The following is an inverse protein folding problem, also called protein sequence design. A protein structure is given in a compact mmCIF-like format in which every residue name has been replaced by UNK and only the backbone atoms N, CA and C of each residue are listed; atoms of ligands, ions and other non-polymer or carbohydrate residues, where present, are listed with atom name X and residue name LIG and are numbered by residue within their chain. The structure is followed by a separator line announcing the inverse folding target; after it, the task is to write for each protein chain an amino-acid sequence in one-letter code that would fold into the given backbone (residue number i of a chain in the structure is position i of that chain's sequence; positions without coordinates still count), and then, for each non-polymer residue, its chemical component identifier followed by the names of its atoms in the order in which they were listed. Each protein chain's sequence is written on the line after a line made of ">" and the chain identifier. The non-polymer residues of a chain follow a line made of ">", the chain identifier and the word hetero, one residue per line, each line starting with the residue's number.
data_IF_889533176710
#
_entry.id   IF_889533176710
#
_cell.length_a   1.000
_cell.length_b   1.000
_cell.length_c   1.000
_cell.angle_alpha   90.00
_cell.angle_beta   90.00
_cell.angle_gamma   90.00
#
_symmetry.space_group_name_H-M   'P 1'
#
loop_
_entity.id
_entity.type
_entity.pdbx_description
1 polymer ?
#
# COMPACT_ATOMS: atom_id res chain seq x y z
N UNK A 1 -21.27 8.84 -28.41
CA UNK A 1 -20.86 9.06 -27.16
C UNK A 1 -21.78 8.11 -26.27
N UNK A 2 -21.00 6.68 -26.00
CA UNK A 2 -22.33 6.03 -25.46
C UNK A 2 -22.50 6.38 -23.78
N UNK A 3 -23.31 6.27 -22.96
CA UNK A 3 -22.94 6.41 -21.33
C UNK A 3 -22.11 5.04 -20.88
N UNK A 4 -20.80 5.80 -20.88
CA UNK A 4 -19.78 4.65 -20.11
C UNK A 4 -19.85 3.95 -18.78
N UNK A 5 -21.19 3.98 -17.89
CA UNK A 5 -21.95 3.55 -16.89
C UNK A 5 -23.41 3.50 -17.07
N UNK A 6 -23.70 2.44 -17.34
CA UNK A 6 -25.07 2.30 -17.49
C UNK A 6 -25.45 1.88 -15.69
N UNK A 7 -24.64 1.86 -14.66
CA UNK A 7 -24.12 1.87 -13.23
C UNK A 7 -24.91 2.73 -12.68
N UNK A 8 -25.14 2.63 -11.61
CA UNK A 8 -26.11 3.48 -10.55
C UNK A 8 -24.87 4.15 -10.29
N UNK A 9 -24.13 5.36 -10.27
CA UNK A 9 -22.86 5.87 -9.29
C UNK A 9 -23.53 5.65 -7.82
N UNK A 10 -22.39 5.34 -6.89
CA UNK A 10 -22.29 5.22 -5.69
C UNK A 10 -21.55 6.26 -4.69
N UNK A 11 -22.23 6.69 -3.59
CA UNK A 11 -21.91 8.04 -2.66
C UNK A 11 -22.21 7.65 -1.53
N UNK A 12 -21.97 8.41 -0.41
CA UNK A 12 -22.55 9.17 0.71
C UNK A 12 -23.21 10.43 0.90
N UNK A 13 -24.06 10.85 1.89
CA UNK A 13 -24.86 12.11 1.71
C UNK A 13 -24.13 13.20 1.58
N UNK A 14 -23.03 13.51 2.69
CA UNK A 14 -22.24 14.86 2.64
C UNK A 14 -20.57 14.97 1.92
N UNK A 15 -20.11 15.65 2.27
CA UNK A 15 -18.79 15.52 1.47
C UNK A 15 -18.64 16.70 0.54
N UNK A 16 -17.15 17.36 -0.15
CA UNK A 16 -17.26 18.46 -0.52
C UNK A 16 -16.00 17.96 -1.59
N UNK A 17 -16.20 18.29 -3.13
CA UNK A 17 -15.56 18.28 -4.25
C UNK A 17 -14.58 19.07 -4.32
N UNK A 18 -13.58 19.75 -4.01
CA UNK A 18 -12.31 20.37 -4.18
C UNK A 18 -11.61 20.44 -5.65
N UNK A 19 -11.31 20.92 -6.02
CA UNK A 19 -10.58 21.07 -7.42
C UNK A 19 -9.34 20.44 -7.00
N UNK A 20 -9.58 19.35 -7.89
CA UNK A 20 -8.26 17.76 -7.34
C UNK A 20 -7.22 17.67 -7.95
N UNK A 21 -6.75 19.18 -9.38
CA UNK A 21 -5.37 18.92 -9.97
C UNK A 21 -4.42 17.29 -10.36
N UNK A 22 -5.95 16.62 -10.73
CA UNK A 22 -4.65 15.79 -10.77
C UNK A 22 -3.94 15.49 -12.50
N UNK A 23 -4.85 16.50 -13.41
CA UNK A 23 -4.16 16.34 -14.54
C UNK A 23 -3.03 17.22 -14.86
N UNK A 24 -1.99 16.90 -14.00
CA UNK A 24 -0.59 17.10 -13.19
C UNK A 24 0.04 16.17 -13.80
N UNK A 25 -0.12 14.79 -12.78
CA UNK A 25 0.46 13.79 -12.83
C UNK A 25 -0.43 12.94 -13.49
N UNK A 26 -1.51 12.92 -13.90
CA UNK A 26 -2.35 11.72 -13.81
C UNK A 26 -1.56 11.03 -15.57
N UNK A 27 -1.85 11.22 -16.25
CA UNK A 27 -0.73 10.85 -17.82
C UNK A 27 0.40 10.40 -17.42
N UNK A 28 1.09 11.33 -16.24
CA UNK A 28 2.51 10.73 -16.43
C UNK A 28 2.92 9.19 -15.66
N UNK A 29 3.23 8.27 -16.39
CA UNK A 29 4.07 6.99 -16.30
C UNK A 29 4.81 7.12 -14.50
N UNK A 30 4.48 5.74 -13.95
CA UNK A 30 5.45 6.01 -13.01
C UNK A 30 6.80 5.59 -13.28
N UNK A 31 7.79 6.66 -13.20
CA UNK A 31 8.98 6.17 -13.45
C UNK A 31 10.18 6.01 -12.08
N UNK A 32 11.19 5.11 -12.37
CA UNK A 32 11.78 4.65 -11.32
C UNK A 32 12.61 6.12 -11.05
N UNK A 33 12.55 6.12 -9.75
CA UNK A 33 13.86 7.07 -9.03
C UNK A 33 15.40 6.56 -8.88
N UNK A 34 16.44 7.14 -9.78
CA UNK A 34 17.20 6.98 -9.14
C UNK A 34 17.81 6.38 -8.05
N UNK A 35 18.58 5.42 -7.68
CA UNK A 35 18.80 5.39 -6.49
C UNK A 35 19.73 6.00 -5.59
N UNK A 36 19.57 6.63 -4.21
CA UNK A 36 19.80 7.27 -3.65
C UNK A 36 21.44 7.69 -3.42
N UNK A 37 22.59 8.13 -2.56
CA UNK A 37 23.46 7.90 -2.71
C UNK A 37 23.39 7.24 -0.96
N UNK A 38 22.76 7.17 -0.57
CA UNK A 38 22.37 7.06 1.16
C UNK A 38 20.57 7.04 1.11
N UNK A 39 20.69 5.96 1.76
CA UNK A 39 19.12 6.12 2.57
C UNK A 39 19.21 5.88 4.04
N UNK A 40 17.85 6.65 4.68
CA UNK A 40 18.08 6.52 6.28
C UNK A 40 16.19 5.78 6.87
N UNK A 41 16.45 4.83 7.34
CA UNK A 41 15.41 4.29 7.52
C UNK A 41 15.08 4.04 8.93
N UNK A 42 14.27 4.86 9.34
CA UNK A 42 13.53 5.06 10.69
C UNK A 42 13.06 3.54 10.95
N UNK A 43 13.42 3.20 12.45
CA UNK A 43 12.88 1.81 12.95
C UNK A 43 11.50 2.07 13.33
N UNK A 44 10.84 2.98 13.80
CA UNK A 44 9.52 3.24 13.66
C UNK A 44 8.98 3.63 12.25
N UNK A 45 8.38 3.04 11.46
CA UNK A 45 7.57 3.29 10.35
C UNK A 45 6.07 3.30 10.50
N UNK A 46 5.97 2.71 11.35
CA UNK A 46 4.53 2.44 11.73
C UNK A 46 4.03 2.39 13.13
N UNK A 47 2.56 3.08 13.76
CA UNK A 47 1.85 3.02 14.58
C UNK A 47 2.31 2.69 16.22
N UNK A 48 3.16 1.27 15.68
CA UNK A 48 3.43 0.24 16.74
C UNK A 48 4.57 0.50 17.26
N UNK A 49 5.08 -0.48 18.00
CA UNK A 49 6.50 -0.29 18.92
C UNK A 49 7.29 -0.30 17.36
N UNK A 50 9.01 -0.03 17.93
CA UNK A 50 9.36 0.37 16.70
C UNK A 50 10.30 -1.10 16.57
N UNK A 51 11.03 -1.25 15.38
CA UNK A 51 11.17 -2.79 14.87
C UNK A 51 12.80 -3.05 15.69
N UNK A 52 13.31 -3.75 15.89
CA UNK A 52 14.46 -4.13 16.93
C UNK A 52 15.45 -4.20 15.49
N UNK A 53 16.98 -3.36 15.26
CA UNK A 53 18.31 -3.34 14.37
C UNK A 53 18.29 -5.23 14.40
N UNK A 54 19.37 -5.68 13.69
CA UNK A 54 19.78 -7.07 13.34
C UNK A 54 20.85 -6.88 12.64
N UNK A 55 21.23 -5.74 12.30
CA UNK A 55 22.56 -4.86 11.43
C UNK A 55 22.69 -4.23 12.12
N UNK A 56 24.56 -3.94 11.98
CA UNK A 56 25.19 -3.13 12.84
C UNK A 56 26.58 -2.07 11.91
N UNK A 57 26.79 -1.11 12.14
CA UNK A 57 27.75 -0.16 11.23
C UNK A 57 28.86 -1.12 11.35
N UNK A 58 29.11 -1.05 9.49
CA UNK A 58 29.97 -1.75 9.43
C UNK A 58 29.66 -2.99 8.42
N UNK A 59 28.37 -3.40 8.58
CA UNK A 59 27.64 -4.77 7.74
C UNK A 59 27.50 -3.93 6.26
N UNK A 60 27.74 -4.85 5.73
CA UNK A 60 27.02 -5.03 4.31
C UNK A 60 25.83 -5.91 3.77
N UNK A 61 24.56 -4.87 3.56
CA UNK A 61 23.28 -5.49 3.23
C UNK A 61 22.84 -5.39 1.85
N UNK A 62 22.16 -6.53 1.75
CA UNK A 62 21.64 -6.35 0.09
C UNK A 62 19.93 -5.94 -0.10
N UNK A 63 19.67 -5.40 -1.18
CA UNK A 63 18.09 -4.34 -1.38
C UNK A 63 17.07 -5.79 -1.22
N UNK A 64 16.30 -6.01 -0.06
CA UNK A 64 15.01 -6.21 0.25
C UNK A 64 15.30 -7.52 1.24
N UNK A 65 17.18 -7.60 1.85
CA UNK A 65 17.44 -7.96 3.45
C UNK A 65 16.91 -7.29 4.67
N UNK A 66 16.08 -8.36 5.51
CA UNK A 66 15.66 -8.37 6.57
C UNK A 66 16.96 -7.49 7.20
N UNK A 67 16.47 -6.33 8.21
CA UNK A 67 17.69 -5.71 8.54
C UNK A 67 17.08 -5.15 10.35
N UNK A 68 15.38 -5.33 10.17
CA UNK A 68 14.95 -5.07 11.61
C UNK A 68 13.97 -6.06 12.19
N UNK A 69 13.82 -7.03 13.13
CA UNK A 69 12.68 -7.53 13.40
C UNK A 69 11.44 -6.71 13.83
N UNK A 70 9.99 -6.96 14.19
CA UNK A 70 9.20 -6.63 14.39
C UNK A 70 9.38 -6.68 15.93
N UNK A 71 9.17 -5.40 17.02
CA UNK A 71 9.39 -5.16 18.53
C UNK A 71 8.30 -5.50 19.15
N UNK A 72 7.62 -6.17 18.30
CA UNK A 72 5.99 -6.14 19.38
C UNK A 72 4.93 -6.75 18.17
N UNK A 73 3.96 -7.03 18.48
CA UNK A 73 2.81 -7.39 17.95
C UNK A 73 2.04 -6.34 17.39
N UNK A 74 1.65 -5.08 17.43
CA UNK A 74 1.95 -3.92 16.78
C UNK A 74 2.79 -3.77 16.48
N UNK A 75 3.60 -3.97 15.33
CA UNK A 75 5.19 -3.82 14.92
C UNK A 75 5.20 -4.44 13.44
N UNK A 76 6.17 -4.27 12.37
CA UNK A 76 6.59 -4.70 11.30
C UNK A 76 7.88 -4.56 11.30
N UNK A 77 8.58 -5.77 9.98
CA UNK A 77 9.66 -5.63 9.55
C UNK A 77 10.21 -4.50 8.57
N UNK A 78 11.71 -4.45 9.25
CA UNK A 78 12.14 -3.81 8.00
C UNK A 78 12.90 -4.25 7.22
N UNK A 79 13.42 -3.64 5.95
CA UNK A 79 14.39 -4.33 5.24
C UNK A 79 15.25 -3.27 4.33
N UNK A 80 16.24 -3.43 4.03
CA UNK A 80 17.18 -2.87 3.09
C UNK A 80 16.55 -2.38 2.01
N UNK A 81 16.37 -0.91 1.52
CA UNK A 81 16.17 -0.68 -0.06
C UNK A 81 16.88 -0.60 -0.64
N UNK A 82 18.07 -0.45 -0.76
CA UNK A 82 19.03 -0.62 -1.36
C UNK A 82 20.13 -2.10 -0.75
N UNK A 83 21.09 -1.74 -1.57
CA UNK A 83 22.67 -2.41 -1.68
C UNK A 83 23.43 -1.98 -1.20
N UNK A 84 23.97 -2.07 -0.19
CA UNK A 84 24.88 -0.77 -0.16
C UNK A 84 26.02 -1.65 1.54
N UNK A 85 26.26 -0.46 2.20
CA UNK A 85 26.81 -0.76 3.94
C UNK A 85 26.22 0.10 4.81
N UNK A 86 25.52 -0.39 5.72
CA UNK A 86 25.32 0.28 6.81
C UNK A 86 26.22 0.96 7.27
N UNK A 87 26.19 2.23 7.36
CA UNK A 87 26.93 3.45 8.09
C UNK A 87 27.40 3.59 9.04
N UNK A 88 25.46 3.51 9.71
CA UNK A 88 25.61 4.19 11.42
C UNK A 88 23.83 3.60 11.31
N UNK A 89 23.97 3.26 12.97
CA UNK A 89 22.49 3.29 13.94
C UNK A 89 22.18 4.23 14.41
N UNK A 90 22.06 5.55 14.52
CA UNK A 90 21.82 6.70 15.17
C UNK A 90 20.31 7.33 15.22
N UNK A 91 20.28 8.15 16.14
CA UNK A 91 19.13 8.95 16.56
C UNK A 91 18.78 9.92 14.90
N UNK A 92 17.64 10.08 14.35
CA UNK A 92 17.23 11.10 12.84
C UNK A 92 15.77 11.66 13.07
N UNK A 93 15.72 12.25 12.42
CA UNK A 93 14.41 13.56 13.00
C UNK A 93 13.09 12.32 11.89
N UNK A 94 12.17 11.93 12.34
CA UNK A 94 11.66 11.49 11.85
C UNK A 94 10.13 12.56 11.22
N UNK A 95 9.28 12.22 10.75
CA UNK A 95 8.12 13.15 9.98
C UNK A 95 7.25 12.93 10.74
N UNK A 96 7.04 12.66 11.85
CA UNK A 96 6.20 12.99 12.95
C UNK A 96 6.76 13.79 13.93
N UNK A 97 7.45 14.46 13.62
CA UNK A 97 8.36 15.84 14.66
C UNK A 97 8.84 15.09 15.79
N UNK A 98 9.00 13.61 15.79
CA UNK A 98 9.89 13.12 16.78
C UNK A 98 11.36 12.33 16.29
N UNK A 99 12.30 12.39 17.53
CA UNK A 99 13.74 11.70 17.01
C UNK A 99 13.98 10.53 17.42
N UNK A 100 13.29 9.55 16.13
CA UNK A 100 13.53 8.22 16.54
C UNK A 100 15.12 7.58 15.78
N UNK A 101 15.49 5.88 16.03
CA UNK A 101 16.72 5.57 15.90
C UNK A 101 16.34 4.94 14.28
N UNK A 102 17.27 5.45 13.43
CA UNK A 102 17.08 4.82 12.14
C UNK A 102 18.83 4.25 11.51
N UNK A 103 18.41 3.52 10.64
CA UNK A 103 19.58 2.60 10.19
C UNK A 103 20.07 3.35 8.80
N UNK A 104 21.07 4.00 8.93
CA UNK A 104 21.75 4.64 7.94
C UNK A 104 22.44 3.67 7.03
N UNK A 105 21.97 3.58 5.74
CA UNK A 105 22.99 2.44 4.28
C UNK A 105 23.66 3.82 3.58
N UNK A 106 24.27 3.97 3.30
CA UNK A 106 25.12 3.83 2.26
C UNK A 106 25.22 3.22 0.86
N UNK A 107 24.53 3.79 -0.23
CA UNK A 107 24.33 2.88 -1.94
C UNK A 107 25.33 2.35 -2.17
N UNK A 108 25.24 1.76 -2.56
CA UNK A 108 27.24 1.05 -3.16
C UNK A 108 26.86 1.21 -4.62
N UNK A 109 27.04 1.88 -5.29
CA UNK A 109 26.98 2.88 -6.59
C UNK A 109 27.46 1.82 -7.83
N UNK A 110 28.06 1.04 -7.75
CA UNK A 110 28.44 -0.46 -8.55
C UNK A 110 27.34 -1.56 -8.51
N UNK A 111 26.63 -1.67 -7.32
CA UNK A 111 25.56 -2.59 -7.17
C UNK A 111 24.24 -2.63 -8.37
N UNK A 112 24.14 -3.22 -9.14
CA UNK A 112 22.92 -3.60 -10.27
C UNK A 112 21.32 -3.11 -8.91
N UNK A 113 21.36 -3.12 -7.51
CA UNK A 113 20.32 -2.92 -6.65
C UNK A 113 19.30 -4.15 -7.23
N UNK A 114 19.70 -5.22 -7.75
CA UNK A 114 18.98 -6.88 -7.50
C UNK A 114 18.30 -7.11 -6.30
N UNK A 115 16.97 -7.42 -6.25
CA UNK A 115 16.56 -7.93 -5.33
C UNK A 115 17.11 -9.29 -4.49
N UNK A 116 17.43 -9.67 -2.94
CA UNK A 116 18.42 -10.45 -2.37
C UNK A 116 17.88 -11.81 -3.17
N UNK A 117 16.68 -11.63 -2.68
CA UNK A 117 15.88 -13.35 -2.67
C UNK A 117 14.89 -13.23 -3.59
N UNK A 118 14.96 -13.11 -4.58
CA UNK A 118 13.40 -13.27 -5.60
C UNK A 118 13.52 -14.47 -5.96
N UNK A 119 12.15 -14.34 -5.46
CA UNK A 119 11.26 -15.75 -5.48
C UNK A 119 9.69 -15.50 -5.50
N UNK A 120 9.14 -16.60 -6.18
CA UNK A 120 8.06 -16.37 -6.05
C UNK A 120 7.76 -17.37 -4.56
N UNK A 121 6.76 -17.08 -4.24
CA UNK A 121 6.01 -17.30 -2.66
C UNK A 121 4.67 -18.19 -3.04
N UNK A 122 4.75 -19.57 -2.66
CA UNK A 122 4.00 -20.74 -2.70
C UNK A 122 2.59 -20.49 -2.17
N UNK A 123 2.45 -19.38 -1.61
CA UNK A 123 1.04 -19.17 -1.40
C UNK A 123 -0.61 -20.33 -0.98
N UNK A 124 -0.65 -20.53 -2.20
CA UNK A 124 -1.86 -21.62 -2.17
C UNK A 124 -1.60 -22.50 -1.36
N UNK A 125 -1.01 -22.81 -1.44
CA UNK A 125 -0.19 -24.60 -0.15
C UNK A 125 0.03 -23.70 1.07
N UNK A 126 -0.08 -22.72 1.90
CA UNK A 126 0.28 -22.18 2.98
C UNK A 126 -1.14 -22.12 3.61
N UNK A 127 -1.06 -21.86 5.09
CA UNK A 127 -2.26 -21.51 6.25
C UNK A 127 -2.25 -19.98 6.48
N UNK A 128 -3.33 -19.70 6.34
CA UNK A 128 -3.67 -18.20 6.42
C UNK A 128 -2.88 -17.60 7.51
N UNK A 129 -2.21 -18.19 8.51
CA UNK A 129 -1.55 -17.55 9.69
C UNK A 129 -0.31 -17.69 9.16
N UNK A 130 0.21 -18.71 8.58
CA UNK A 130 1.72 -18.38 7.83
C UNK A 130 1.94 -17.47 7.20
N UNK A 131 0.90 -16.70 5.98
CA UNK A 131 0.56 -15.78 5.21
C UNK A 131 0.25 -14.65 5.73
N UNK A 132 -0.32 -14.63 7.40
CA UNK A 132 -0.29 -13.37 7.69
C UNK A 132 1.28 -13.06 8.19
N UNK A 133 2.14 -13.71 9.05
CA UNK A 133 3.30 -13.90 9.46
C UNK A 133 4.15 -13.44 8.26
N UNK A 134 4.01 -13.85 7.04
CA UNK A 134 4.76 -13.63 6.17
C UNK A 134 4.91 -12.15 5.41
N UNK A 135 3.55 -11.28 5.64
CA UNK A 135 3.02 -9.78 5.82
C UNK A 135 3.57 -9.21 6.78
N UNK A 136 4.24 -9.65 8.14
CA UNK A 136 4.43 -8.93 8.96
C UNK A 136 5.57 -9.28 8.79
N UNK A 137 6.60 -10.10 8.58
CA UNK A 137 7.79 -10.19 8.08
C UNK A 137 8.52 -9.65 6.58
N UNK A 138 7.37 -8.94 6.04
CA UNK A 138 7.36 -8.30 4.72
C UNK A 138 7.66 -6.77 5.31
N UNK A 139 7.52 -6.21 5.89
CA UNK A 139 7.30 -5.02 6.28
C UNK A 139 5.94 -4.31 5.77
N UNK A 140 5.12 -4.88 5.98
CA UNK A 140 3.77 -4.54 5.15
C UNK A 140 2.87 -3.26 6.45
N UNK A 141 2.97 -2.15 6.04
CA UNK A 141 2.06 -1.27 6.65
C UNK A 141 1.45 -0.78 5.73
N UNK A 142 0.23 0.09 6.06
CA UNK A 142 -0.89 1.02 5.20
C UNK A 142 -0.45 2.10 4.40
N UNK A 143 -0.48 1.49 3.50
CA UNK A 143 0.01 2.25 2.50
C UNK A 143 -0.50 3.86 2.04
N UNK A 144 -2.00 3.59 2.43
CA UNK A 144 -2.30 4.70 2.20
C UNK A 144 -2.45 6.22 3.28
N UNK A 145 -1.25 5.74 4.17
CA UNK A 145 -0.77 7.12 4.86
C UNK A 145 -1.32 6.96 6.54
N UNK A 146 -2.07 5.89 6.86
CA UNK A 146 -1.66 5.70 8.67
C UNK A 146 -0.85 5.05 9.16
N UNK A 147 -0.30 4.27 8.26
CA UNK A 147 0.71 3.62 8.66
C UNK A 147 0.79 2.41 9.52
N UNK A 148 -0.19 1.92 9.97
CA UNK A 148 -0.67 0.86 10.41
C UNK A 148 -0.35 -0.77 9.86
N UNK A 149 0.55 -1.42 10.66
CA UNK A 149 0.74 -2.67 10.48
C UNK A 149 -0.21 -3.73 9.33
N UNK A 150 0.14 -4.12 8.06
CA UNK A 150 -1.14 -4.47 7.84
C UNK A 150 -1.41 -6.23 8.30
N UNK A 151 -0.53 -6.64 8.59
CA UNK A 151 -1.00 -7.92 9.43
C UNK A 151 -1.63 -8.05 10.64
N UNK A 152 -2.11 -6.82 11.63
CA UNK A 152 -2.88 -6.51 12.48
C UNK A 152 -4.34 -6.40 11.74
N UNK A 153 -4.21 -5.89 10.79
CA UNK A 153 -5.62 -6.08 10.11
C UNK A 153 -6.17 -6.92 9.55
N UNK A 154 -5.50 -7.85 9.31
CA UNK A 154 -5.28 -8.98 8.80
C UNK A 154 -5.63 -10.16 9.42
N UNK A 155 -5.39 -9.88 10.78
CA UNK A 155 -5.23 -10.74 11.83
C UNK A 155 -6.48 -10.89 12.38
N UNK A 156 -7.71 -11.61 11.93
CA UNK A 156 -9.03 -11.36 12.75
C UNK A 156 -9.24 -12.15 14.54
N UNK A 157 -9.51 -11.34 15.26
CA UNK A 157 -9.43 -11.47 16.83
C UNK A 157 -11.10 -13.38 16.90
N UNK A 158 -10.35 -13.47 17.32
CA UNK A 158 -11.40 -14.99 17.86
C UNK A 158 -13.25 -14.57 17.89
N UNK A 159 -13.94 -15.20 17.35
CA UNK A 159 -15.46 -14.76 17.39
C UNK A 159 -15.93 -13.64 16.47
N UNK A 160 -14.65 -13.29 15.75
CA UNK A 160 -15.06 -12.34 14.88
C UNK A 160 -15.08 -12.84 13.38
N UNK A 161 -15.27 -12.74 12.22
CA UNK A 161 -15.55 -13.22 10.80
C UNK A 161 -15.31 -11.95 9.93
N UNK A 162 -14.83 -11.58 9.07
CA UNK A 162 -14.66 -11.19 7.80
C UNK A 162 -15.54 -11.80 6.41
N UNK A 163 -16.92 -10.81 5.70
CA UNK A 163 -17.73 -11.00 4.73
C UNK A 163 -17.16 -10.64 3.84
N UNK A 164 -16.95 -8.99 3.62
CA UNK A 164 -16.47 -8.74 2.36
C UNK A 164 -15.26 -7.54 2.83
N UNK A 165 -14.10 -7.96 1.49
CA UNK A 165 -12.50 -7.41 1.52
C UNK A 165 -13.30 -6.35 0.46
N UNK A 166 -12.76 -5.05 1.54
CA UNK A 166 -12.83 -3.96 0.36
C UNK A 166 -11.57 -3.21 0.00
N UNK A 167 -11.37 -3.23 -1.30
CA UNK A 167 -10.09 -2.39 -1.68
C UNK A 167 -10.72 -0.74 -2.13
N UNK A 168 -9.98 0.57 -1.21
CA UNK A 168 -10.02 1.38 -1.45
C UNK A 168 -8.74 1.88 -2.52
N UNK A 169 -9.39 2.40 -3.71
CA UNK A 169 -9.15 2.74 -5.09
C UNK A 169 -9.15 4.26 -5.00
N UNK A 170 -10.42 4.94 -4.12
CA UNK A 170 -10.82 6.32 -4.32
C UNK A 170 -9.81 7.41 -4.29
N UNK A 171 -8.72 7.52 -3.56
CA UNK A 171 -7.79 8.43 -3.80
C UNK A 171 -8.36 9.69 -3.89
N UNK A 172 -9.06 10.63 -3.18
CA UNK A 172 -9.73 11.68 -2.92
C UNK A 172 -9.25 12.55 -2.46
N UNK A 173 -8.14 12.90 -2.20
CA UNK A 173 -7.20 13.64 -2.00
C UNK A 173 -6.63 14.63 -3.49
N UNK A 174 -6.45 15.92 -3.45
CA UNK A 174 -6.04 16.62 -4.34
C UNK A 174 -4.47 16.27 -4.73
N UNK A 175 -3.89 16.54 -6.08
CA UNK A 175 -2.83 16.22 -6.70
C UNK A 175 -2.60 14.96 -6.61
N UNK A 176 -2.90 14.22 -5.76
CA UNK A 176 -2.28 12.37 -5.66
C UNK A 176 -2.80 12.03 -6.88
N UNK A 177 -1.69 10.89 -7.48
CA UNK A 177 -2.39 10.00 -8.75
C UNK A 177 -1.55 9.00 -8.97
N UNK A 178 -0.60 8.51 -7.25
CA UNK A 178 0.15 7.34 -7.56
C UNK A 178 -1.21 5.95 -7.58
N UNK A 179 -2.12 5.76 -6.46
CA UNK A 179 -2.73 4.87 -6.59
C UNK A 179 -3.64 4.39 -7.88
N UNK A 180 -3.93 5.99 -8.58
CA UNK A 180 -4.56 5.86 -9.99
C UNK A 180 -3.41 5.00 -11.26
N UNK A 181 -2.00 5.61 -11.09
CA UNK A 181 -1.32 5.00 -11.88
C UNK A 181 -0.73 3.67 -11.44
N UNK A 182 -1.17 3.24 -10.37
CA UNK A 182 -0.84 1.49 -9.61
C UNK A 182 -2.06 0.62 -10.50
N UNK A 183 -3.03 1.70 -10.64
CA UNK A 183 -4.18 0.96 -11.19
C UNK A 183 -3.89 0.44 -12.77
N UNK A 184 -3.44 1.13 -13.27
CA UNK A 184 -3.43 0.91 -14.86
C UNK A 184 -2.06 0.37 -14.87
N UNK A 185 -1.06 0.58 -14.52
CA UNK A 185 0.33 -0.19 -14.85
C UNK A 185 0.89 -2.08 -13.73
N UNK A 186 0.05 -1.68 -12.68
CA UNK A 186 0.31 -2.83 -11.71
C UNK A 186 -1.40 -3.72 -10.99
N UNK A 187 -1.83 -3.53 -11.96
CA UNK A 187 -3.37 -4.51 -12.27
C UNK A 187 -3.01 -5.89 -11.91
N UNK A 188 -2.23 -6.80 -12.63
CA UNK A 188 -1.37 -7.68 -12.23
C UNK A 188 -1.30 -7.96 -10.45
N UNK A 189 -0.89 -7.39 -10.07
CA UNK A 189 -0.13 -7.23 -8.87
C UNK A 189 -1.51 -7.13 -7.59
N UNK A 190 -2.12 -6.43 -8.21
CA UNK A 190 -3.68 -5.99 -7.36
C UNK A 190 -4.61 -6.96 -7.39
N UNK A 191 -4.39 -7.98 -8.24
CA UNK A 191 -5.48 -9.10 -8.72
C UNK A 191 -4.90 -10.23 -7.76
N UNK A 192 -3.36 -10.35 -7.95
CA UNK A 192 -2.78 -11.35 -7.04
C UNK A 192 -3.07 -11.06 -5.50
N UNK A 193 -2.77 -9.89 -5.42
CA UNK A 193 -3.04 -9.28 -3.74
C UNK A 193 -4.41 -9.69 -3.20
N UNK A 194 -5.18 -9.07 -3.93
CA UNK A 194 -6.58 -9.66 -3.40
C UNK A 194 -6.98 -11.08 -3.67
N UNK A 195 -6.08 -12.16 -4.30
CA UNK A 195 -6.71 -13.38 -4.21
C UNK A 195 -5.67 -13.95 -2.72
N UNK A 196 -4.47 -13.21 -2.33
CA UNK A 196 -4.04 -14.02 -1.23
C UNK A 196 -4.39 -13.60 0.18
N UNK A 197 -4.97 -12.05 -0.07
CA UNK A 197 -5.92 -11.17 0.88
C UNK A 197 -7.31 -11.95 1.08
N UNK A 198 -7.52 -12.42 0.16
CA UNK A 198 -9.44 -13.33 0.22
C UNK A 198 -8.86 -14.92 0.92
N UNK A 199 -7.85 -15.28 0.30
CA UNK A 199 -7.16 -16.37 1.27
C UNK A 199 -7.24 -16.52 3.10
N UNK A 200 -6.58 -15.24 3.19
CA UNK A 200 -6.56 -14.83 4.68
C UNK A 200 -7.57 -14.88 5.35
N UNK A 201 -8.15 -13.80 4.53
CA UNK A 201 -9.51 -13.69 5.34
C UNK A 201 -10.92 -14.42 5.17
N UNK A 202 -10.67 -15.69 4.19
CA UNK A 202 -12.22 -16.59 4.28
C UNK A 202 -12.84 -15.17 3.55
N UNK A 203 -13.03 -14.42 2.92
CA UNK A 203 -13.72 -12.89 2.91
C UNK A 203 -14.36 -13.69 1.40
N UNK A 204 -16.48 -13.47 1.58
CA UNK A 204 -17.05 -14.20 0.94
C UNK A 204 -16.76 -13.15 -1.03
N UNK A 205 -16.65 -12.23 -0.70
CA UNK A 205 -16.65 -10.81 -1.72
C UNK A 205 -15.59 -9.97 -1.57
N UNK A 206 -14.69 -9.73 -2.69
CA UNK A 206 -13.90 -8.41 -2.91
C UNK A 206 -15.06 -7.12 -3.57
N UNK A 207 -15.03 -5.81 -3.11
CA UNK A 207 -15.11 -4.75 -4.09
C UNK A 207 -13.87 -3.76 -4.22
N UNK A 208 -13.73 -3.36 -5.46
CA UNK A 208 -12.43 -2.44 -5.34
C UNK A 208 -13.11 -1.27 -5.55
N UNK A 209 -13.06 -0.17 -5.10
CA UNK A 209 -14.04 1.22 -4.71
C UNK A 209 -13.12 1.81 -5.58
N UNK A 210 -13.59 2.73 -6.25
CA UNK A 210 -13.14 3.92 -7.37
C UNK A 210 -13.85 5.33 -8.03
N UNK A 211 -12.67 6.18 -7.88
CA UNK A 211 -14.12 6.98 -7.95
C UNK A 211 -14.06 7.80 -9.73
N UNK A 212 -14.47 8.16 -10.47
CA UNK A 212 -15.36 7.89 -11.54
C UNK A 212 -14.22 9.01 -12.50
N UNK A 213 -14.20 9.77 -11.79
CA UNK A 213 -12.78 11.12 -12.10
C UNK A 213 -11.75 10.10 -12.87
N UNK A 214 -11.25 8.89 -12.59
CA UNK A 214 -10.62 7.88 -12.71
C UNK A 214 -10.89 6.71 -14.30
N UNK A 215 -11.52 7.31 -14.89
CA UNK A 215 -12.26 6.39 -16.71
C UNK A 215 -11.37 5.56 -16.67
N UNK A 216 -9.61 6.17 -17.12
CA UNK A 216 -9.44 4.44 -17.91
C UNK A 216 -8.56 3.24 -16.13
N UNK A 217 -8.71 3.94 -14.88
CA UNK A 217 -8.33 2.67 -14.03
C UNK A 217 -9.73 1.98 -13.70
N UNK A 218 -11.14 2.53 -14.12
CA UNK A 218 -11.82 1.69 -14.05
C UNK A 218 -11.80 0.71 -15.53
N UNK A 219 -11.72 1.21 -16.18
CA UNK A 219 -11.99 0.59 -17.68
C UNK A 219 -10.77 -0.54 -17.87
N UNK A 220 -9.49 -0.37 -17.57
CA UNK A 220 -8.30 -1.14 -16.89
C UNK A 220 -8.51 -2.44 -16.05
N UNK A 221 -9.42 -2.16 -14.94
CA UNK A 221 -9.38 -2.97 -14.04
C UNK A 221 -10.39 -4.05 -14.29
N UNK A 222 -11.63 -3.54 -14.82
CA UNK A 222 -12.77 -4.03 -15.19
C UNK A 222 -12.63 -4.94 -17.29
N UNK A 223 -11.45 -4.53 -17.58
CA UNK A 223 -10.77 -5.22 -18.83
C UNK A 223 -10.17 -6.52 -17.93
N UNK A 224 -8.98 -6.62 -17.08
CA UNK A 224 -8.28 -6.90 -16.63
C UNK A 224 -8.72 -8.02 -15.42
N UNK A 225 -9.59 -7.53 -14.78
CA UNK A 225 -10.46 -8.53 -13.71
C UNK A 225 -10.65 -10.13 -14.32
N UNK A 226 -10.04 -10.97 -13.39
CA UNK A 226 -10.05 -12.43 -13.39
C UNK A 226 -11.73 -13.30 -13.24
N UNK A 227 -11.75 -13.47 -14.69
CA UNK A 227 -13.32 -14.15 -14.46
C UNK A 227 -14.04 -14.74 -13.27
N UNK A 228 -12.48 -15.74 -12.36
CA UNK A 228 -13.03 -16.63 -11.24
C UNK A 228 -12.41 -15.88 -9.92
N UNK A 229 -12.03 -14.47 -10.02
CA UNK A 229 -12.00 -13.63 -8.61
C UNK A 229 -13.54 -12.64 -8.43
N UNK A 230 -14.21 -13.79 -7.05
CA UNK A 230 -15.09 -12.95 -6.68
C UNK A 230 -15.04 -11.31 -6.16
N UNK A 231 -15.13 -10.87 -7.08
CA UNK A 231 -14.62 -8.71 -7.03
C UNK A 231 -15.44 -8.61 -7.88
N UNK A 232 -16.11 -7.19 -7.26
CA UNK A 232 -17.09 -6.20 -8.29
C UNK A 232 -16.08 -4.99 -8.24
N UNK A 233 -16.18 -4.54 -9.26
CA UNK A 233 -15.51 -3.04 -9.58
C UNK A 233 -16.60 -2.08 -9.25
N UNK A 234 -16.65 -1.17 -7.91
CA UNK A 234 -17.91 -0.23 -8.22
C UNK A 234 -17.56 1.57 -8.18
N UNK A 235 -17.63 2.10 -9.24
CA UNK A 235 -17.81 3.58 -9.33
C UNK A 235 -18.33 4.26 -8.55
N UNK A 236 -17.66 5.25 -7.88
CA UNK A 236 -17.83 6.25 -6.96
C UNK A 236 -17.91 7.67 -7.37
N UNK A 237 -19.09 8.34 -6.82
CA UNK A 237 -19.08 9.62 -7.05
C UNK A 237 -17.25 10.47 -6.45
N UNK A 238 -16.72 11.16 -6.93
CA UNK A 238 -15.39 12.38 -6.97
C UNK A 238 -15.74 13.09 -5.83
N UNK A 239 -15.36 12.61 -4.91
CA UNK A 239 -15.81 13.41 -3.61
C UNK A 239 -14.81 13.23 -2.50
N UNK A 240 -14.78 13.80 -1.39
CA UNK A 240 -13.82 13.88 -0.25
C UNK A 240 -14.89 13.70 0.99
N UNK A 241 -15.04 13.23 1.65
CA UNK A 241 -13.41 12.31 2.00
C UNK A 241 -13.77 10.81 1.90
N UNK A 242 -14.19 10.66 0.40
CA UNK A 242 -15.10 9.24 -0.80
C UNK A 242 -14.01 7.99 0.23
N UNK A 243 -12.22 8.12 0.26
CA UNK A 243 -11.76 6.98 0.19
C UNK A 243 -11.42 6.88 2.06
N UNK A 244 -12.16 7.40 2.63
CA UNK A 244 -12.40 7.52 4.64
C UNK A 244 -12.91 5.99 4.43
N UNK A 245 -12.58 4.77 5.45
CA UNK A 245 -13.22 3.61 5.39
C UNK A 245 -14.41 3.75 5.55
N UNK A 246 -15.11 4.64 6.81
CA UNK A 246 -16.54 4.73 6.90
C UNK A 246 -17.13 5.27 5.94
N UNK A 247 -16.83 5.93 5.02
CA UNK A 247 -17.66 6.50 3.56
C UNK A 247 -17.46 5.74 2.44
N UNK A 248 -16.31 4.78 2.15
CA UNK A 248 -16.48 4.00 1.76
C UNK A 248 -17.29 2.72 1.83
N UNK A 249 -17.56 2.60 2.68
CA UNK A 249 -18.19 1.12 3.51
C UNK A 249 -19.50 1.22 3.42
N UNK A 250 -19.86 2.86 3.88
CA UNK A 250 -21.58 3.35 3.57
C UNK A 250 -21.69 3.54 2.00
N UNK A 251 -20.77 3.84 1.08
CA UNK A 251 -21.21 4.37 -0.34
C UNK A 251 -21.25 2.76 -0.96
N UNK A 252 -20.53 1.59 -0.70
CA UNK A 252 -20.74 0.36 -1.26
C UNK A 252 -21.36 -0.47 -1.12
N UNK A 253 -21.84 -0.79 0.64
CA UNK A 253 -22.69 -1.90 0.83
C UNK A 253 -23.88 -0.92 1.16
N UNK A 254 -24.11 0.46 1.46
CA UNK A 254 -25.32 1.13 1.95
C UNK A 254 -25.26 0.91 3.86
N UNK A 255 -23.94 0.67 4.36
CA UNK A 255 -23.77 0.03 5.59
C UNK A 255 -22.96 1.22 6.29
N UNK A 256 -23.43 2.06 7.05
CA UNK A 256 -22.99 2.67 7.92
C UNK A 256 -22.36 2.14 9.44
N UNK A 257 -21.08 2.38 9.71
CA UNK A 257 -19.96 1.99 10.47
C UNK A 257 -20.67 2.57 12.22
N UNK A 258 -20.78 1.91 13.00
CA UNK A 258 -21.26 2.59 14.11
C UNK A 258 -20.53 3.57 14.76
N UNK A 259 -20.68 4.96 15.72
CA UNK A 259 -19.65 5.45 16.33
C UNK A 259 -18.81 4.90 17.50
N UNK A 260 -17.43 4.70 17.37
CA UNK A 260 -16.38 4.06 18.18
C UNK A 260 -16.31 2.46 17.34
N UNK A 261 -17.04 2.07 16.77
CA UNK A 261 -16.78 0.98 16.36
C UNK A 261 -15.56 1.10 14.70
N UNK A 262 -15.38 -0.63 14.52
CA UNK A 262 -14.54 -0.64 12.96
C UNK A 262 -14.91 -1.22 12.36
N UNK A 263 -14.63 -1.68 11.21
CA UNK A 263 -14.91 -1.49 9.89
C UNK A 263 -15.39 -3.39 10.17
N UNK A 264 -14.49 -3.62 10.78
CA UNK A 264 -14.39 -5.14 11.02
C UNK A 264 -15.75 -5.75 12.10
N UNK A 265 -16.37 -4.35 12.80
CA UNK A 265 -17.49 -4.88 13.94
C UNK A 265 -18.65 -4.91 13.11
N UNK A 266 -18.74 -4.75 11.32
CA UNK A 266 -19.86 -5.39 10.30
C UNK A 266 -19.56 -5.74 9.28
N UNK A 267 -17.97 -6.65 9.52
CA UNK A 267 -17.45 -7.70 8.39
C UNK A 267 -16.85 -7.46 7.42
N UNK A 268 -16.22 -6.14 7.34
CA UNK A 268 -15.84 -5.61 6.29
C UNK A 268 -14.42 -4.91 6.58
N UNK A 269 -13.17 -5.56 6.15
CA UNK A 269 -11.51 -5.03 6.25
C UNK A 269 -11.00 -4.23 4.80
N UNK A 270 -10.73 -3.03 5.38
CA UNK A 270 -10.35 -2.07 4.26
C UNK A 270 -8.95 -2.15 4.13
N UNK A 271 -8.39 -2.50 2.89
CA UNK A 271 -7.01 -1.89 2.56
C UNK A 271 -6.89 -0.73 1.06
N UNK A 272 -5.99 -0.27 1.24
CA UNK A 272 -5.42 0.58 0.13
C UNK A 272 -5.04 -0.17 -0.94
N UNK A 273 -5.20 0.49 -2.04
CA UNK A 273 -5.15 -0.67 -3.23
C UNK A 273 -3.60 -0.64 -3.53
N UNK A 274 -2.59 0.42 -3.20
CA UNK A 274 -0.99 0.33 -3.41
C UNK A 274 -0.55 -0.69 -2.59
N UNK A 275 -1.59 -0.89 -1.33
CA UNK A 275 -1.26 -2.12 -0.04
C UNK A 275 -1.18 -3.06 -0.82
N UNK A 276 -1.95 -3.66 -1.32
CA UNK A 276 -3.19 -5.04 -2.25
C UNK A 276 -1.85 -5.45 -3.42
N UNK A 277 -1.29 -4.29 -3.95
CA UNK A 277 -0.79 -4.50 -5.09
C UNK A 277 0.80 -4.57 -4.99
N UNK A 278 1.02 -3.95 -3.21
CA UNK A 278 2.53 -4.51 -3.28
C UNK A 278 2.32 -6.12 -2.28
N UNK A 279 1.66 -6.55 -1.72
CA UNK A 279 1.35 -7.69 -1.05
C UNK A 279 1.16 -8.75 -2.33
N UNK A 280 0.26 -8.26 -3.84
CA UNK A 280 0.83 -9.18 -4.89
C UNK A 280 2.02 -9.20 -5.56
N UNK A 281 3.12 -8.42 -5.63
CA UNK A 281 4.61 -8.42 -6.08
C UNK A 281 5.64 -9.42 -4.75
N UNK A 282 5.08 -9.10 -3.94
CA UNK A 282 5.77 -9.55 -2.65
C UNK A 282 5.62 -10.95 -2.66
N UNK A 283 4.06 -11.91 -2.98
CA UNK A 283 4.04 -13.44 -3.54
C UNK A 283 4.75 -14.11 -4.72
N UNK A 284 4.33 -12.83 -5.33
CA UNK A 284 5.34 -12.73 -6.84
C UNK A 284 6.63 -12.96 -7.30
N UNK A 285 7.12 -12.03 -6.48
CA UNK A 285 8.55 -12.13 -6.45
C UNK A 285 9.60 -12.17 -5.45
N UNK A 286 9.12 -11.75 -4.07
CA UNK A 286 9.23 -11.97 -3.02
C UNK A 286 10.03 -10.47 -2.29
N UNK A 287 9.65 -9.52 -2.85
CA UNK A 287 10.42 -8.04 -2.85
C UNK A 287 9.46 -7.75 -1.47
N UNK A 288 10.01 -7.62 -0.40
CA UNK A 288 9.18 -7.29 0.83
C UNK A 288 9.21 -5.12 0.32
N UNK A 289 8.59 -4.57 1.67
CA UNK A 289 8.14 -2.89 1.38
C UNK A 289 9.60 -2.29 2.05
N UNK A 290 10.24 -2.18 0.15
CA UNK A 290 11.35 -1.36 0.06
C UNK A 290 11.57 -0.29 -0.93
N UNK A 291 9.89 -0.97 -1.63
CA UNK A 291 9.81 1.21 -2.29
C UNK A 291 8.06 1.35 -2.21
N UNK A 292 8.07 2.48 -2.64
CA UNK A 292 6.86 2.96 -2.80
C UNK A 292 6.24 3.70 -4.13
N UNK A 293 5.45 3.72 -4.97
CA UNK A 293 4.90 5.19 -5.92
C UNK A 293 4.63 6.34 -4.63
N UNK A 294 4.86 7.47 -5.11
CA UNK A 294 4.92 8.74 -4.79
C UNK A 294 4.78 9.59 -5.97
N UNK A 295 3.76 10.50 -5.55
CA UNK A 295 3.15 11.75 -6.93
C UNK A 295 4.11 12.71 -6.15
N UNK A 296 4.72 13.40 -6.85
CA UNK A 296 5.72 14.76 -7.06
C UNK A 296 4.89 15.86 -7.91
N UNK A 297 3.99 16.74 -7.28
CA UNK A 297 3.19 17.61 -7.86
C UNK A 297 2.98 18.94 -7.34
N UNK A 298 2.04 19.86 -8.08
CA UNK A 298 2.30 21.50 -7.01
C UNK A 298 2.55 22.27 -7.94
N UNK A 299 2.36 23.45 -7.68
CA UNK A 299 2.55 24.85 -8.45
C UNK A 299 4.40 25.10 -8.28
N UNK A 300 4.93 24.76 -7.51
CA UNK A 300 6.50 25.04 -7.46
C UNK A 300 7.04 23.59 -7.62
N UNK A 301 6.62 23.01 -8.23
CA UNK A 301 7.19 21.40 -9.02
C UNK A 301 7.70 21.27 -10.12
N UNK A 302 8.87 22.06 -10.48
CA UNK A 302 9.59 22.00 -12.23
C UNK A 302 9.05 21.01 -12.78
N UNK A 303 9.24 19.76 -12.31
CA UNK A 303 9.28 18.73 -12.96
C UNK A 303 8.02 17.52 -12.91
N UNK A 304 6.77 17.42 -12.31
CA UNK A 304 6.26 16.56 -11.61
C UNK A 304 6.16 15.42 -12.60
N UNK A 305 5.92 14.91 -11.58
CA UNK A 305 5.99 12.87 -12.16
C UNK A 305 5.40 11.77 -10.85
N UNK A 306 4.81 10.21 -11.17
CA UNK A 306 4.57 9.79 -10.42
C UNK A 306 5.76 8.69 -10.23
N UNK A 307 6.59 8.90 -9.00
CA UNK A 307 8.09 8.02 -8.77
C UNK A 307 7.88 7.07 -8.34
N UNK A 308 8.57 5.75 -8.34
CA UNK A 308 8.69 4.53 -7.78
C UNK A 308 9.76 5.00 -6.61
N UNK A 309 9.89 5.04 -5.83
CA UNK A 309 11.07 5.61 -5.05
C UNK A 309 11.40 4.35 -3.60
N UNK A 310 13.15 4.28 -3.32
CA UNK A 310 13.02 3.66 -2.22
C UNK A 310 12.69 3.96 -1.25
N UNK A 311 12.17 3.71 0.09
CA UNK A 311 12.16 3.28 1.29
C UNK A 311 13.20 4.33 1.73
N UNK A 312 12.94 5.20 2.29
CA UNK A 312 14.00 6.15 3.39
C UNK A 312 14.81 7.28 2.37
N UNK A 313 14.79 7.22 1.29
CA UNK A 313 15.34 8.31 0.83
C UNK A 313 15.00 9.94 1.40
N UNK A 314 16.01 10.54 1.06
CA UNK A 314 15.70 12.31 1.92
C UNK A 314 15.10 12.42 1.11
N UNK A 315 13.97 14.18 1.66
CA UNK A 315 13.15 14.55 0.83
C UNK A 315 14.11 16.53 1.22
#
# INVERSE_FOLDING_TARGET
>A
MLPLFSEKIRTFRHGIHPHDFKEITRDLPIERMPFPEQVVLPLSQHLGAPSKALVKPGDRVFRGQLIAEPGGFVSSALHASVTGTVQDIRPHNHPSGKIVDAVIIKTDPHSPQTLYDERSIPWHTMEPKELVELIRLGGFVGLGGAAFPTHVKLSIPEGKQVRWFMVNAAECEPFLTADHRIMLEYYDAIFLGIRVVMKILGAEKTYIGTEVNKAEALEKLRQAMPPDLNCELIPLETKYPQGAEKMLTEAVLHREIPSGKLPLDIHVIVNNVGTVAAIGDFFKFGQPVIERVVTVSGPGIVRPANLLVPVGTLL
#
